data_IF_539200986856
#
_entry.id   IF_539200986856
#
_cell.length_a   1.000
_cell.length_b   1.000
_cell.length_c   1.000
_cell.angle_alpha   90.00
_cell.angle_beta   90.00
_cell.angle_gamma   90.00
#
_symmetry.space_group_name_H-M   'P 1'
#
loop_
_entity.id
_entity.type
_entity.pdbx_description
1 polymer ?
#
# COMPACT_ATOMS: atom_id res chain seq x y z
N UNK A 1 -1.45 4.12 9.43
CA UNK A 1 -1.59 3.21 9.03
C UNK A 1 -3.04 2.90 7.72
N UNK A 2 -3.21 1.76 7.06
CA UNK A 2 -4.17 2.01 5.69
C UNK A 2 -5.35 2.68 6.32
N UNK A 3 -5.67 2.84 7.32
CA UNK A 3 -6.75 3.36 7.86
C UNK A 3 -6.78 5.08 8.00
N UNK A 4 -5.26 5.47 8.64
CA UNK A 4 -5.43 6.81 8.91
C UNK A 4 -5.23 7.63 7.09
N UNK A 5 -4.60 6.27 6.38
CA UNK A 5 -4.33 7.06 4.84
C UNK A 5 -5.75 7.15 4.14
N UNK A 6 -6.37 5.75 4.38
CA UNK A 6 -7.98 6.11 3.45
C UNK A 6 -8.70 7.14 4.46
N UNK A 7 -8.43 7.82 5.81
CA UNK A 7 -9.29 9.04 6.41
C UNK A 7 -8.62 10.32 5.74
N UNK A 8 -7.56 10.47 5.38
CA UNK A 8 -6.90 11.73 4.37
C UNK A 8 -7.06 11.44 3.18
N UNK A 9 -7.82 10.53 2.57
CA UNK A 9 -7.52 10.23 1.01
C UNK A 9 -9.71 10.76 0.88
N UNK A 10 -10.11 10.53 1.98
CA UNK A 10 -11.61 10.69 1.68
C UNK A 10 -12.33 11.74 1.53
N UNK A 11 -11.59 12.91 2.06
CA UNK A 11 -12.04 14.87 1.62
C UNK A 11 -11.60 14.56 -0.05
N UNK A 12 -10.76 14.30 -0.41
CA UNK A 12 -10.58 14.44 -1.53
C UNK A 12 -10.96 12.93 -2.85
N UNK A 13 -12.55 12.17 -2.28
CA UNK A 13 -13.39 11.15 -2.77
C UNK A 13 -12.50 10.28 -3.26
N UNK A 14 -11.33 9.48 -2.58
CA UNK A 14 -10.12 8.90 -3.03
C UNK A 14 -10.28 7.67 -1.89
N UNK A 15 -9.42 6.46 -2.17
CA UNK A 15 -9.14 5.70 -1.01
C UNK A 15 -8.40 4.46 -2.12
N UNK A 16 -7.40 3.75 -0.91
CA UNK A 16 -6.32 3.18 -1.61
C UNK A 16 -7.39 1.88 -1.17
N UNK A 17 -6.51 0.42 -1.79
CA UNK A 17 -7.09 -0.76 -1.36
C UNK A 17 -5.84 -1.57 -1.54
N UNK A 18 -5.62 -2.76 -1.61
CA UNK A 18 -6.30 -3.85 -1.04
C UNK A 18 -6.81 -3.53 0.49
N UNK A 19 -7.74 -4.27 1.24
CA UNK A 19 -8.67 -3.84 2.85
C UNK A 19 -7.80 -5.32 3.03
N UNK A 20 -6.74 -5.59 3.68
CA UNK A 20 -6.67 -6.93 4.58
C UNK A 20 -7.35 -6.92 5.62
N UNK A 21 -7.51 -8.24 6.51
CA UNK A 21 -7.96 -8.51 7.66
C UNK A 21 -7.18 -7.94 8.86
N UNK A 22 -5.94 -7.29 8.44
CA UNK A 22 -5.30 -6.26 9.37
C UNK A 22 -5.10 -4.94 8.85
N UNK A 23 -6.06 -4.26 8.46
CA UNK A 23 -6.15 -2.68 7.51
C UNK A 23 -5.98 -2.03 8.96
N UNK A 24 -6.58 -2.52 10.12
CA UNK A 24 -6.46 -1.65 11.14
C UNK A 24 -5.01 -1.63 12.34
N UNK A 25 -4.01 -2.06 11.84
CA UNK A 25 -2.89 -2.58 12.32
C UNK A 25 -1.42 -2.34 10.66
N UNK A 26 -2.14 -2.77 9.80
CA UNK A 26 -0.80 -3.05 8.61
C UNK A 26 -0.22 -1.31 7.89
N UNK A 27 0.84 -1.04 7.93
CA UNK A 27 1.76 -0.38 7.36
C UNK A 27 1.22 -0.41 5.85
N UNK A 28 1.90 0.52 5.01
CA UNK A 28 1.97 0.47 3.45
C UNK A 28 3.18 -0.35 3.23
N UNK A 29 4.36 -0.20 4.05
CA UNK A 29 5.76 -0.71 3.45
C UNK A 29 5.00 -2.35 3.57
N UNK A 30 4.69 -2.89 5.00
CA UNK A 30 4.14 -4.39 5.26
C UNK A 30 3.24 -4.79 4.09
N UNK A 31 2.22 -3.67 3.38
CA UNK A 31 1.64 -4.54 2.73
C UNK A 31 2.16 -4.68 1.02
N UNK A 32 3.18 -3.65 0.67
CA UNK A 32 4.45 -3.81 -0.27
C UNK A 32 4.68 -4.75 0.04
N UNK A 33 5.72 -4.86 0.94
CA UNK A 33 6.87 -6.32 1.51
C UNK A 33 5.48 -7.62 1.09
N UNK A 34 4.40 -7.91 1.57
CA UNK A 34 3.90 -9.04 1.28
C UNK A 34 2.95 -8.89 0.34
N UNK A 35 2.88 -8.34 -0.53
CA UNK A 35 1.93 -7.95 -2.05
C UNK A 35 0.59 -8.25 -1.45
N UNK A 36 -0.29 -7.84 -0.58
CA UNK A 36 -1.13 -7.95 0.38
C UNK A 36 -2.33 -7.96 -0.87
N UNK A 37 -3.41 -8.82 -0.72
CA UNK A 37 -4.63 -8.98 -1.22
C UNK A 37 -5.64 -9.65 -0.17
N UNK A 38 -6.16 -8.11 -0.38
CA UNK A 38 -7.91 -8.41 1.04
C UNK A 38 -8.92 -8.57 0.15
N UNK A 39 -10.13 -8.61 1.36
CA UNK A 39 -11.64 -9.14 0.60
C UNK A 39 -11.61 -8.06 -0.85
N UNK A 40 -11.19 -7.00 -0.46
CA UNK A 40 -11.84 -5.72 -1.67
C UNK A 40 -10.82 -6.10 -2.94
N UNK A 41 -9.61 -7.04 -3.44
CA UNK A 41 -9.39 -6.86 -4.20
C UNK A 41 -9.36 -6.92 -5.46
N UNK A 42 -10.70 -7.88 -5.51
CA UNK A 42 -11.54 -8.30 -6.60
C UNK A 42 -12.18 -6.51 -7.22
N UNK A 43 -12.12 -5.44 -6.33
CA UNK A 43 -12.47 -4.39 -6.66
C UNK A 43 -11.66 -2.99 -6.80
N UNK A 44 -10.82 -3.59 -5.71
CA UNK A 44 -9.45 -2.71 -5.83
C UNK A 44 -7.96 -2.91 -6.23
N UNK A 45 -7.92 -4.05 -6.80
CA UNK A 45 -6.67 -4.67 -6.96
C UNK A 45 -5.83 -4.86 -5.70
N UNK A 46 -4.79 -6.00 -5.80
CA UNK A 46 -3.60 -6.22 -5.64
C UNK A 46 -2.67 -5.36 -4.99
N UNK A 47 -1.79 -5.36 -3.94
CA UNK A 47 -0.92 -3.94 -3.64
C UNK A 47 -0.01 -3.65 -4.90
N UNK A 48 0.28 -4.56 -5.55
CA UNK A 48 1.35 -4.62 -6.74
C UNK A 48 0.49 -3.76 -7.73
N UNK A 49 -0.94 -4.24 -8.37
CA UNK A 49 -1.42 -3.85 -9.11
C UNK A 49 -2.05 -2.20 -8.58
N UNK A 50 -1.53 -1.22 -7.59
CA UNK A 50 -1.57 0.25 -6.87
C UNK A 50 -0.19 0.71 -6.92
N UNK A 51 0.65 -0.18 -7.00
CA UNK A 51 2.37 0.47 -7.00
C UNK A 51 2.85 0.86 -7.99
N UNK A 52 3.21 2.25 -8.54
CA UNK A 52 3.77 2.96 -9.90
C UNK A 52 5.04 2.86 -9.83
N UNK A 53 5.69 2.95 -8.31
CA UNK A 53 6.84 3.32 -8.56
C UNK A 53 7.71 3.34 -7.06
N UNK A 54 8.24 2.95 -6.34
CA UNK A 54 8.93 3.13 -5.22
C UNK A 54 10.59 3.63 -5.02
N UNK A 55 11.08 4.43 -3.96
CA UNK A 55 12.15 4.54 -3.48
C UNK A 55 12.52 4.15 -2.73
N UNK A 56 13.58 3.13 -2.81
CA UNK A 56 14.18 2.09 -2.01
C UNK A 56 15.76 2.38 -1.65
N UNK A 57 15.81 1.87 -0.41
CA UNK A 57 17.37 1.76 0.70
C UNK A 57 17.64 0.34 0.49
N UNK A 58 18.58 -0.19 0.19
CA UNK A 58 19.01 -1.29 0.20
C UNK A 58 20.22 -1.30 1.71
N UNK A 59 20.44 -2.12 2.05
CA UNK A 59 21.16 -2.59 3.05
C UNK A 59 22.90 -1.92 3.11
N UNK A 60 23.28 -1.69 2.12
CA UNK A 60 24.83 -1.24 1.66
C UNK A 60 24.53 -0.17 1.31
N UNK A 61 23.38 1.09 1.52
CA UNK A 61 23.21 2.20 1.65
C UNK A 61 22.89 2.85 0.37
N UNK A 62 22.80 2.21 -0.47
CA UNK A 62 22.36 2.28 -2.25
C UNK A 62 20.61 3.12 -2.00
N UNK A 63 20.38 3.87 -2.67
CA UNK A 63 19.39 4.77 -2.70
C UNK A 63 18.80 3.92 -4.56
N UNK A 64 17.56 4.46 -4.58
CA UNK A 64 17.33 3.66 -5.84
C UNK A 64 15.91 3.93 -5.80
N UNK A 65 15.67 4.16 -7.21
CA UNK A 65 14.05 4.17 -7.42
C UNK A 65 13.55 2.74 -8.70
N UNK A 66 12.40 2.52 -8.11
CA UNK A 66 12.08 0.96 -8.58
C UNK A 66 10.46 1.40 -9.63
N UNK A 67 10.56 0.95 -10.88
CA UNK A 67 9.08 1.15 -11.17
C UNK A 67 9.12 1.38 -12.64
#
# INVERSE_FOLDING_TARGET
MLDDLNRQLAPHGLRFGPEPATHNHCTLGGMIGNNSCGATAQHTGKTVDNTVALEVMLPDGTRMEVG
#
